data_IF_251630391910
#
_entry.id   IF_251630391910
#
_cell.length_a   1.000
_cell.length_b   1.000
_cell.length_c   1.000
_cell.angle_alpha   90.00
_cell.angle_beta   90.00
_cell.angle_gamma   90.00
#
_symmetry.space_group_name_H-M   'P 1'
#
loop_
_entity.id
_entity.type
_entity.pdbx_description
1 polymer ?
#
# COMPACT_ATOMS: atom_id res chain seq x y z
N UNK A 1 -28.59 7.09 -17.03
CA UNK A 1 -27.97 5.77 -15.96
C UNK A 1 -26.57 4.87 -16.53
N UNK A 2 -26.91 4.25 -17.66
CA UNK A 2 -25.67 3.34 -18.29
C UNK A 2 -24.37 4.32 -17.95
N UNK A 3 -24.32 5.71 -18.48
CA UNK A 3 -23.36 6.60 -18.09
C UNK A 3 -22.22 6.92 -17.19
N UNK A 4 -23.53 7.00 -16.19
CA UNK A 4 -23.00 7.24 -14.77
C UNK A 4 -22.18 5.76 -14.24
N UNK A 5 -23.21 4.89 -14.40
CA UNK A 5 -22.73 3.33 -14.02
C UNK A 5 -21.04 3.05 -14.54
N UNK A 6 -21.30 3.53 -16.18
CA UNK A 6 -19.93 3.29 -16.23
C UNK A 6 -18.43 4.16 -16.08
N UNK A 7 -18.70 5.20 -15.19
CA UNK A 7 -17.83 6.49 -14.67
C UNK A 7 -17.83 5.72 -13.44
N UNK A 8 -18.79 4.81 -12.13
CA UNK A 8 -18.14 4.29 -10.93
C UNK A 8 -17.74 3.34 -11.18
N UNK A 9 -17.65 2.26 -12.54
CA UNK A 9 -17.01 1.13 -13.00
C UNK A 9 -15.55 1.55 -12.96
N UNK A 10 -15.34 2.55 -13.71
CA UNK A 10 -14.11 2.65 -14.15
C UNK A 10 -13.72 3.35 -12.93
N UNK A 11 -14.12 4.51 -12.06
CA UNK A 11 -13.41 4.81 -10.75
C UNK A 11 -12.74 3.68 -9.90
N UNK A 12 -13.61 2.47 -9.57
CA UNK A 12 -13.41 1.30 -9.08
C UNK A 12 -12.24 0.30 -9.02
N UNK A 13 -12.27 0.25 -10.96
CA UNK A 13 -11.08 0.18 -11.33
C UNK A 13 -9.97 0.71 -11.31
N UNK A 14 -10.00 2.00 -11.38
CA UNK A 14 -9.00 3.05 -11.20
C UNK A 14 -7.99 2.46 -9.66
N UNK A 15 -9.23 3.13 -8.70
CA UNK A 15 -8.81 2.83 -7.53
C UNK A 15 -7.88 1.56 -6.77
N UNK A 16 -8.70 0.44 -7.35
CA UNK A 16 -8.63 -0.90 -7.24
C UNK A 16 -6.54 -0.98 -7.65
N UNK A 17 -6.41 -0.79 -8.72
CA UNK A 17 -5.09 -0.71 -9.59
C UNK A 17 -4.23 0.51 -8.67
N UNK A 18 -4.44 1.41 -7.82
CA UNK A 18 -3.76 2.22 -6.93
C UNK A 18 -3.74 1.07 -5.76
N UNK A 19 -4.36 1.12 -5.43
CA UNK A 19 -4.07 -0.04 -4.26
C UNK A 19 -3.37 -1.21 -4.23
N UNK A 20 -3.40 -1.91 -5.34
CA UNK A 20 -2.38 -2.87 -5.25
C UNK A 20 -0.81 -2.61 -5.75
N UNK A 21 -0.96 -1.30 -6.28
CA UNK A 21 0.55 -0.85 -6.95
C UNK A 21 1.09 -0.16 -5.46
N UNK A 22 0.20 0.42 -4.89
CA UNK A 22 0.57 1.55 -3.47
C UNK A 22 1.18 0.32 -2.69
N UNK A 23 0.66 -1.07 -2.50
CA UNK A 23 0.36 -2.12 -1.54
C UNK A 23 1.77 -2.53 -1.99
N UNK A 24 1.95 -3.03 -3.26
CA UNK A 24 3.10 -3.52 -3.52
C UNK A 24 4.56 -2.59 -3.40
N UNK A 25 4.83 -1.59 -3.37
CA UNK A 25 5.72 -0.12 -3.28
C UNK A 25 6.08 -0.69 -1.83
N UNK A 26 5.07 0.03 -1.05
CA UNK A 26 4.77 0.22 0.49
C UNK A 26 5.88 -1.80 0.98
N UNK A 27 5.63 -2.70 0.39
CA UNK A 27 5.89 -3.94 0.50
C UNK A 27 7.50 -3.71 0.67
N UNK A 28 7.99 -3.32 -0.55
CA UNK A 28 9.11 -2.98 -1.27
C UNK A 28 9.38 -2.05 -0.70
N UNK A 29 9.81 -1.28 -0.15
CA UNK A 29 10.45 -0.47 0.41
C UNK A 29 10.73 -1.03 1.88
N UNK A 30 9.48 -1.75 2.89
CA UNK A 30 9.82 -2.50 4.00
C UNK A 30 10.76 -3.24 3.78
N UNK A 31 10.73 -4.45 2.72
CA UNK A 31 11.99 -5.34 2.06
C UNK A 31 13.63 -4.87 1.90
N UNK A 32 13.22 -3.43 1.37
CA UNK A 32 14.50 -3.16 1.02
C UNK A 32 15.35 -2.33 2.63
N UNK A 33 14.42 -1.79 2.93
CA UNK A 33 15.42 -1.00 4.50
C UNK A 33 15.08 -2.49 5.33
N UNK A 34 14.71 -3.43 5.46
CA UNK A 34 15.00 -5.17 5.96
C UNK A 34 16.59 -5.34 5.43
N UNK A 35 16.45 -5.38 3.96
CA UNK A 35 18.12 -5.53 3.59
C UNK A 35 18.79 -4.57 3.57
N UNK A 36 18.77 -3.65 3.64
CA UNK A 36 19.73 -2.44 4.32
C UNK A 36 20.26 -2.61 5.53
N UNK A 37 19.43 -3.06 6.50
CA UNK A 37 19.56 -3.24 8.14
C UNK A 37 20.12 -4.69 8.54
N UNK A 38 20.28 -5.61 7.34
CA UNK A 38 20.62 -6.73 7.69
C UNK A 38 22.32 -6.35 7.11
N UNK A 39 22.49 -6.00 6.07
CA UNK A 39 23.88 -5.39 5.65
C UNK A 39 24.61 -4.92 6.45
N UNK A 40 23.94 -4.05 7.30
CA UNK A 40 24.45 -2.95 7.96
C UNK A 40 25.03 -3.68 9.78
N UNK A 41 23.82 -4.39 9.87
CA UNK A 41 24.44 -5.56 10.94
C UNK A 41 25.53 -6.18 11.01
N UNK A 42 25.66 -6.96 9.78
CA UNK A 42 26.60 -8.04 9.09
C UNK A 42 26.95 -7.58 8.44
N UNK A 43 28.17 -6.42 8.68
CA UNK A 43 29.33 -6.18 6.94
C UNK A 43 29.66 -7.06 6.16
N UNK A 44 30.53 -8.13 7.46
CA UNK A 44 31.10 -9.44 6.66
C UNK A 44 30.20 -10.20 5.76
N UNK A 45 29.10 -10.57 6.02
CA UNK A 45 27.78 -11.16 5.09
C UNK A 45 26.66 -9.91 4.23
N UNK A 46 27.34 -8.91 4.15
CA UNK A 46 26.54 -7.84 3.28
C UNK A 46 26.28 -8.75 2.03
N UNK A 47 25.39 -8.25 1.36
CA UNK A 47 24.75 -8.69 -0.13
C UNK A 47 23.90 -10.53 -0.09
N UNK A 48 23.60 -10.60 -1.31
CA UNK A 48 22.81 -11.40 -1.60
C UNK A 48 22.90 -12.99 -0.84
N UNK A 49 22.61 -13.39 0.45
CA UNK A 49 22.77 -14.97 1.11
C UNK A 49 21.43 -14.98 1.34
N UNK A 50 21.24 -16.45 1.65
CA UNK A 50 20.31 -17.39 2.38
C UNK A 50 19.94 -16.83 3.31
N UNK A 51 20.64 -16.31 4.41
CA UNK A 51 20.45 -15.81 5.82
C UNK A 51 19.66 -14.49 5.46
N UNK A 52 20.03 -13.53 4.61
CA UNK A 52 19.32 -12.47 4.65
C UNK A 52 18.38 -12.53 3.99
N UNK A 53 17.81 -13.51 2.91
CA UNK A 53 16.58 -13.81 2.86
C UNK A 53 15.81 -14.45 3.51
N UNK A 54 16.05 -15.06 4.79
CA UNK A 54 15.85 -15.86 5.60
C UNK A 54 14.92 -14.86 6.57
N UNK A 55 16.48 -14.00 7.23
CA UNK A 55 16.04 -12.45 8.06
C UNK A 55 14.78 -11.70 7.44
N UNK A 56 14.78 -11.29 6.48
CA UNK A 56 13.95 -10.69 5.72
C UNK A 56 12.55 -11.03 5.68
N UNK A 57 12.27 -13.19 5.37
CA UNK A 57 11.16 -13.30 5.26
C UNK A 57 10.45 -13.12 6.60
N UNK A 58 11.50 -13.68 7.16
CA UNK A 58 10.81 -13.45 9.03
C UNK A 58 10.46 -12.30 9.59
N UNK A 59 11.17 -11.48 9.64
CA UNK A 59 10.81 -9.88 9.49
C UNK A 59 9.87 -9.43 8.84
N UNK A 60 9.49 -9.72 8.02
CA UNK A 60 7.95 -9.72 6.86
C UNK A 60 6.60 -10.34 7.41
N UNK A 61 7.14 -11.20 9.05
CA UNK A 61 5.71 -11.88 9.14
C UNK A 61 4.71 -10.49 9.88
N UNK A 62 4.16 -10.48 9.74
CA UNK A 62 3.14 -9.12 10.44
C UNK A 62 3.23 -7.73 10.26
N UNK A 63 4.08 -8.15 9.02
CA UNK A 63 4.22 -6.89 8.59
C UNK A 63 2.72 -6.30 7.75
N UNK A 64 1.76 -6.58 7.39
CA UNK A 64 0.35 -6.77 7.28
C UNK A 64 -0.91 -6.39 8.03
N UNK A 65 -0.43 -6.23 9.94
CA UNK A 65 -0.83 -5.72 10.78
C UNK A 65 -0.66 -4.65 11.26
N UNK A 66 0.57 -3.99 10.71
CA UNK A 66 1.11 -2.91 10.74
C UNK A 66 0.16 -1.46 10.37
N UNK A 67 0.39 -0.57 10.95
CA UNK A 67 -0.27 0.83 10.78
C UNK A 67 -0.28 0.97 9.45
N UNK A 68 1.24 1.38 8.87
CA UNK A 68 1.89 1.50 7.31
C UNK A 68 0.95 0.75 6.80
N UNK A 69 0.75 -0.80 6.52
CA UNK A 69 0.20 -1.75 6.04
C UNK A 69 -1.31 -1.47 5.63
N UNK A 70 -1.88 -0.53 6.55
CA UNK A 70 -3.61 -0.57 7.26
C UNK A 70 -4.02 0.69 6.31
N UNK A 71 -2.92 1.65 6.28
CA UNK A 71 -2.94 2.97 6.04
C UNK A 71 -3.25 2.70 4.03
N UNK A 72 -2.73 2.29 3.66
CA UNK A 72 -3.35 2.11 2.23
C UNK A 72 -4.86 1.54 1.93
N UNK A 73 -5.41 1.01 2.55
CA UNK A 73 -6.49 0.67 2.96
C UNK A 73 -7.73 2.01 2.42
N UNK A 74 -6.82 3.13 2.70
CA UNK A 74 -7.76 4.60 3.22
C UNK A 74 -7.43 5.03 1.29
N UNK A 75 -6.46 4.37 0.44
CA UNK A 75 -6.80 5.06 -1.06
C UNK A 75 -7.93 4.03 -1.69
N UNK A 76 -8.58 3.09 -1.06
CA UNK A 76 -9.75 2.69 -1.33
C UNK A 76 -11.42 3.99 -0.45
N UNK A 77 -11.01 4.11 0.68
CA UNK A 77 -11.69 5.37 1.10
C UNK A 77 -11.76 6.72 0.97
N UNK A 78 -10.60 7.27 1.13
CA UNK A 78 -10.67 8.88 0.80
C UNK A 78 -11.25 9.18 -0.35
N UNK A 79 -11.41 8.70 -1.73
CA UNK A 79 -11.71 9.21 -2.92
C UNK A 79 -13.37 9.34 -2.15
N UNK A 80 -13.87 7.95 -2.05
CA UNK A 80 -15.44 7.78 -1.43
C UNK A 80 -15.95 8.96 -0.49
N UNK A 81 -14.97 9.36 0.21
CA UNK A 81 -15.54 10.00 1.38
C UNK A 81 -15.06 11.57 0.48
N UNK A 82 -14.48 11.83 0.03
CA UNK A 82 -13.99 13.21 -0.59
C UNK A 82 -15.81 13.32 -1.22
N UNK A 83 -15.82 12.50 -2.16
CA UNK A 83 -16.88 12.43 -3.32
C UNK A 83 -18.79 12.63 -2.14
N UNK A 84 -18.77 12.11 -1.40
CA UNK A 84 -20.02 12.37 -0.26
C UNK A 84 -19.44 13.88 0.28
N UNK A 85 -18.53 14.46 0.33
CA UNK A 85 -18.24 15.55 1.31
C UNK A 85 -18.73 16.77 -0.02
N UNK A 86 -17.82 16.48 -1.27
CA UNK A 86 -18.61 17.03 -2.27
C UNK A 86 -19.78 17.58 -2.46
N UNK A 87 -20.62 16.03 -2.53
CA UNK A 87 -21.70 16.47 -2.50
C UNK A 87 -22.76 16.93 -1.68
N UNK A 88 -22.49 16.72 -0.34
CA UNK A 88 -23.21 17.57 1.09
C UNK A 88 -22.75 19.31 0.74
N UNK A 89 -21.71 19.57 0.53
CA UNK A 89 -21.12 21.30 0.17
C UNK A 89 -21.95 21.51 -0.88
N UNK A 90 -21.90 21.36 -1.90
CA UNK A 90 -22.76 21.37 -3.46
C UNK A 90 -23.99 21.74 -3.48
N UNK A 91 -24.59 20.49 -2.13
CA UNK A 91 -26.01 20.50 -2.57
C UNK A 91 -26.87 21.14 -1.07
N UNK A 92 -26.64 21.12 -0.38
CA UNK A 92 -26.95 21.68 1.40
C UNK A 92 -26.30 22.65 1.78
N UNK A 93 -25.07 23.59 0.74
CA UNK A 93 -24.81 24.55 1.61
C UNK A 93 -25.56 25.72 0.25
#
# INVERSE_FOLDING_TARGET
>A
MIAFLRLIGLVLVIELIFYVLIGLYVRSLRREQLEKEWDRRHPDRAGPSPERKEFVRRSMIGFGKTLRARLVGLVLVLPMVAIVVIIVIVNYN
#
